data_IF_284807721184
#
_entry.id   IF_284807721184
#
_cell.length_a   1.000
_cell.length_b   1.000
_cell.length_c   1.000
_cell.angle_alpha   90.00
_cell.angle_beta   90.00
_cell.angle_gamma   90.00
#
_symmetry.space_group_name_H-M   'P 1'
#
loop_
_entity.id
_entity.type
_entity.pdbx_description
1 polymer ?
#
# COMPACT_ATOMS: atom_id res chain seq x y z
N UNK A 1 12.16 9.24 22.14
CA UNK A 1 11.59 9.74 21.05
C UNK A 1 10.58 8.86 20.45
N UNK A 2 8.92 9.39 20.70
CA UNK A 2 7.86 8.78 20.02
C UNK A 2 8.32 8.05 18.44
N UNK A 3 8.73 6.82 17.99
CA UNK A 3 8.59 6.34 16.74
C UNK A 3 7.57 6.35 15.40
N UNK A 4 8.27 8.05 15.28
CA UNK A 4 7.39 8.35 14.04
C UNK A 4 6.88 7.48 13.37
N UNK A 5 5.19 6.62 13.54
CA UNK A 5 4.89 5.40 12.44
C UNK A 5 4.71 6.51 11.29
N UNK A 6 5.54 5.59 10.58
CA UNK A 6 5.28 6.42 8.85
C UNK A 6 4.10 6.28 8.48
N UNK A 7 3.42 7.26 8.29
CA UNK A 7 2.09 7.81 7.47
C UNK A 7 2.34 7.12 6.10
N UNK A 8 0.70 6.60 5.88
CA UNK A 8 0.55 6.19 4.28
C UNK A 8 1.03 6.97 3.26
N UNK A 9 1.16 8.49 3.29
CA UNK A 9 1.53 9.30 2.30
C UNK A 9 2.97 9.53 2.54
N UNK A 10 3.28 9.27 3.37
CA UNK A 10 5.56 9.46 3.20
C UNK A 10 5.56 8.02 2.72
N UNK A 11 5.12 6.69 2.87
CA UNK A 11 5.15 6.05 2.50
C UNK A 11 5.15 5.78 0.86
N UNK A 12 4.05 6.82 0.62
CA UNK A 12 3.71 6.33 -1.13
C UNK A 12 4.89 7.38 -1.57
N UNK A 13 5.06 8.55 -1.09
CA UNK A 13 6.43 9.38 -1.30
C UNK A 13 7.80 8.80 -1.26
N UNK A 14 7.79 7.48 -0.15
CA UNK A 14 9.52 6.86 -0.61
C UNK A 14 9.38 5.85 -1.49
N UNK A 15 8.15 5.29 -1.86
CA UNK A 15 7.70 4.43 -3.45
C UNK A 15 7.72 5.27 -3.96
N UNK A 16 7.60 6.02 -4.62
CA UNK A 16 7.54 7.14 -5.95
C UNK A 16 9.01 7.61 -5.95
N UNK A 17 9.92 7.67 -5.15
CA UNK A 17 11.24 7.99 -5.00
C UNK A 17 12.45 7.05 -5.30
N UNK A 18 11.66 5.71 -5.10
CA UNK A 18 12.43 4.50 -5.28
C UNK A 18 12.35 3.92 -6.76
N UNK A 19 11.06 4.37 -7.16
CA UNK A 19 10.28 4.09 -8.57
C UNK A 19 11.17 4.88 -9.54
N UNK A 20 11.39 6.40 -9.03
CA UNK A 20 12.20 7.48 -9.98
C UNK A 20 13.40 6.99 -10.03
N UNK A 21 14.48 6.55 -8.51
CA UNK A 21 15.43 6.25 -9.21
C UNK A 21 15.81 5.18 -10.08
N UNK A 22 14.87 3.75 -10.01
CA UNK A 22 14.72 2.73 -10.80
C UNK A 22 14.29 2.84 -12.50
N UNK A 23 14.11 4.66 -12.49
CA UNK A 23 14.09 4.68 -13.86
C UNK A 23 15.15 5.38 -14.93
N UNK A 24 16.52 5.88 -13.52
CA UNK A 24 17.52 6.22 -14.16
C UNK A 24 18.31 5.04 -15.22
N UNK A 25 19.02 4.37 -16.33
CA UNK A 25 19.55 4.05 -17.27
C UNK A 25 20.69 3.58 -17.02
N UNK A 26 21.40 4.75 -15.79
CA UNK A 26 22.78 4.09 -15.18
C UNK A 26 23.11 3.30 -14.14
N UNK A 27 21.68 3.09 -13.40
CA UNK A 27 21.66 2.60 -11.97
C UNK A 27 22.05 1.06 -12.28
N UNK A 28 23.49 0.78 -11.23
CA UNK A 28 24.13 -0.41 -11.12
C UNK A 28 22.73 -1.16 -10.62
N UNK A 29 23.02 -2.79 -11.17
CA UNK A 29 22.16 -4.10 -10.91
C UNK A 29 22.39 -4.28 -9.49
N UNK A 30 23.53 -3.65 -8.87
CA UNK A 30 22.97 -3.67 -7.31
C UNK A 30 22.19 -2.92 -6.62
N UNK A 31 21.71 -2.09 -7.14
CA UNK A 31 21.16 -0.74 -6.15
C UNK A 31 19.97 -0.96 -6.98
N UNK A 32 19.54 -1.54 -8.45
CA UNK A 32 18.45 -1.83 -8.70
C UNK A 32 17.35 -2.67 -7.64
N UNK A 33 18.63 -4.03 -7.78
CA UNK A 33 17.88 -4.80 -7.01
C UNK A 33 18.11 -4.50 -5.54
N UNK A 34 18.12 -3.59 -5.23
CA UNK A 34 17.88 -2.88 -3.35
C UNK A 34 16.55 -2.61 -3.45
N UNK A 35 16.66 -1.42 -4.46
CA UNK A 35 15.59 -0.70 -4.77
C UNK A 35 14.25 -1.47 -5.08
N UNK A 36 14.41 -2.50 -5.69
CA UNK A 36 12.97 -3.10 -6.12
C UNK A 36 12.60 -4.20 -4.76
N UNK A 37 13.73 -4.83 -3.85
CA UNK A 37 13.42 -5.37 -2.55
C UNK A 37 12.74 -4.06 -1.71
N UNK A 38 13.16 -2.69 -1.80
CA UNK A 38 12.72 -1.69 -0.66
C UNK A 38 11.55 -1.31 -1.20
N UNK A 39 11.15 -1.27 -2.24
CA UNK A 39 9.70 -1.22 -3.38
C UNK A 39 8.43 -2.14 -2.98
N UNK A 40 9.33 -3.42 -3.32
CA UNK A 40 8.65 -4.05 -2.74
C UNK A 40 7.55 -4.81 -1.18
N UNK A 41 8.75 -4.50 -0.28
CA UNK A 41 8.31 -4.19 1.22
C UNK A 41 7.60 -3.19 1.35
N UNK A 42 7.65 -2.38 0.74
CA UNK A 42 7.02 -0.96 0.87
C UNK A 42 5.51 -0.91 0.26
N UNK A 43 5.43 -1.61 -1.07
CA UNK A 43 3.70 -1.53 -1.28
C UNK A 43 3.00 -2.95 -0.61
N UNK A 44 4.09 -3.79 0.10
CA UNK A 44 3.15 -4.76 1.42
C UNK A 44 2.58 -3.96 2.26
N UNK A 45 3.61 -3.56 2.65
CA UNK A 45 3.27 -2.47 3.82
C UNK A 45 1.81 -1.20 3.77
N UNK A 46 2.20 -0.65 2.37
CA UNK A 46 0.60 -0.31 2.24
C UNK A 46 -0.68 -0.96 1.48
N UNK A 47 0.05 -1.74 1.06
CA UNK A 47 -1.44 -2.88 0.72
C UNK A 47 -2.10 -3.36 2.14
N UNK A 48 -1.31 -3.46 3.21
CA UNK A 48 -1.85 -3.81 4.77
C UNK A 48 -2.57 -2.37 5.42
N UNK A 49 -1.91 -1.46 5.17
CA UNK A 49 -2.69 0.01 5.69
C UNK A 49 -3.96 -0.05 4.68
N UNK A 50 -4.19 -0.21 3.44
CA UNK A 50 -5.30 0.28 2.55
C UNK A 50 -6.45 -1.25 3.24
N UNK A 51 -5.82 -2.60 3.45
CA UNK A 51 -6.96 -3.53 3.76
C UNK A 51 -7.41 -3.58 4.98
N UNK A 52 -6.56 -2.72 6.09
CA UNK A 52 -7.59 -2.37 7.12
C UNK A 52 -7.77 -1.24 7.41
N UNK A 53 -7.64 -0.41 6.11
CA UNK A 53 -8.93 1.02 6.44
C UNK A 53 -9.96 0.29 5.32
N UNK A 54 -9.83 -0.48 4.40
CA UNK A 54 -11.02 -1.30 3.86
C UNK A 54 -11.64 -1.98 4.91
N UNK A 55 -11.40 -3.00 5.68
CA UNK A 55 -12.07 -3.57 7.00
C UNK A 55 -13.09 -2.92 7.56
N UNK A 56 -12.36 -1.27 7.47
CA UNK A 56 -12.97 -0.39 8.74
C UNK A 56 -14.37 0.44 7.95
N UNK A 57 -14.49 0.47 6.62
CA UNK A 57 -15.14 1.08 5.98
C UNK A 57 -16.61 0.26 6.00
N UNK A 58 -17.43 1.11 6.64
CA UNK A 58 -18.86 0.86 6.75
C UNK A 58 -19.99 1.32 5.64
N UNK A 59 -20.64 0.98 4.97
CA UNK A 59 -21.65 1.20 3.97
C UNK A 59 -22.57 1.90 4.83
N UNK A 60 -23.01 3.27 4.56
CA UNK A 60 -24.96 3.18 5.11
C UNK A 60 -25.63 3.05 4.37
N UNK A 61 -26.43 2.26 4.21
CA UNK A 61 -27.48 1.70 3.53
C UNK A 61 -28.89 2.00 4.13
N UNK A 62 -29.94 2.57 3.53
CA UNK A 62 -31.34 2.86 4.21
C UNK A 62 -31.57 1.63 4.95
N UNK A 63 -31.18 0.68 5.28
CA UNK A 63 -31.59 -0.36 6.66
C UNK A 63 -29.95 -0.04 7.79
N UNK A 64 -29.44 0.58 7.27
CA UNK A 64 -28.53 0.77 8.51
C UNK A 64 -27.04 0.56 7.84
N UNK A 65 -25.90 0.53 9.13
CA UNK A 65 -24.95 0.19 9.04
C UNK A 65 -24.53 -1.26 8.07
N UNK A 66 -24.18 -1.49 7.03
CA UNK A 66 -23.28 -2.45 6.76
C UNK A 66 -21.75 -2.92 6.47
N UNK A 67 -21.42 -3.71 6.72
CA UNK A 67 -19.84 -3.72 6.09
C UNK A 67 -19.82 -3.46 4.32
N UNK A 68 -18.50 -2.82 3.65
CA UNK A 68 -17.95 -3.04 2.69
C UNK A 68 -17.51 -4.27 1.97
N UNK A 69 -18.44 -4.55 0.91
CA UNK A 69 -17.51 -5.95 0.37
C UNK A 69 -16.96 -5.99 -0.80
N UNK A 70 -15.45 -6.76 -0.92
CA UNK A 70 -15.13 -6.19 -2.20
C UNK A 70 -15.96 -6.99 -3.16
N UNK A 71 -15.58 -6.35 -4.86
CA UNK A 71 -16.33 -7.37 -5.56
C UNK A 71 -15.69 -8.40 -6.14
N UNK A 72 -14.98 -9.02 -5.17
CA UNK A 72 -14.07 -10.05 -5.52
C UNK A 72 -14.49 -11.11 -4.42
N UNK A 73 -15.36 -10.99 -3.26
CA UNK A 73 -15.86 -11.81 -2.23
C UNK A 73 -17.23 -12.59 -2.45
N UNK A 74 -17.31 -12.16 -3.52
CA UNK A 74 -18.89 -12.20 -4.32
C UNK A 74 -19.29 -13.93 -5.59
N UNK A 75 -18.01 -14.09 -5.24
CA UNK A 75 -18.13 -15.92 -5.84
C UNK A 75 -17.87 -17.03 -5.10
N UNK A 76 -17.89 -17.02 -4.14
CA UNK A 76 -17.96 -18.18 -2.74
C UNK A 76 -19.24 -18.33 -2.77
N UNK A 77 -20.44 -18.95 -3.20
CA UNK A 77 -21.20 -20.04 -3.36
C UNK A 77 -21.21 -20.96 -4.07
#
# INVERSE_FOLDING_TARGET
MPSKKESYESMIKELEKIVSSMENEELPLEEAMKNYEDGVKLCDKLYKILNKAEGKIKLLTENGEEEFKKAGDSYEQ
#
